data_IF_810935853672
#
_entry.id   IF_810935853672
#
_cell.length_a   1.000
_cell.length_b   1.000
_cell.length_c   1.000
_cell.angle_alpha   90.00
_cell.angle_beta   90.00
_cell.angle_gamma   90.00
#
_symmetry.space_group_name_H-M   'P 1'
#
loop_
_entity.id
_entity.type
_entity.pdbx_description
1 polymer ?
#
# COMPACT_ATOMS: atom_id res chain seq x y z
N UNK A 1 -8.02 7.40 -20.50
CA UNK A 1 -7.59 6.39 -20.21
C UNK A 1 -5.92 6.41 -20.84
N UNK A 2 -5.21 6.72 -22.19
CA UNK A 2 -4.45 6.45 -22.88
C UNK A 2 -3.37 7.73 -22.52
N UNK A 3 -3.65 8.73 -21.45
CA UNK A 3 -2.63 9.73 -21.02
C UNK A 3 -2.15 8.59 -19.89
N UNK A 4 -2.32 7.99 -19.53
CA UNK A 4 -1.84 6.88 -17.98
C UNK A 4 -0.46 6.03 -18.83
N UNK A 5 -0.23 5.39 -19.99
CA UNK A 5 0.21 4.94 -20.49
C UNK A 5 2.20 5.85 -20.69
N UNK A 6 1.92 7.36 -20.54
CA UNK A 6 3.44 7.98 -20.89
C UNK A 6 3.85 7.78 -19.14
N UNK A 7 2.95 7.24 -18.21
CA UNK A 7 3.38 7.34 -16.82
C UNK A 7 4.12 6.02 -16.59
N UNK A 8 3.92 5.11 -17.59
CA UNK A 8 4.43 3.33 -17.60
C UNK A 8 6.02 3.80 -17.34
N UNK A 9 6.63 4.98 -18.27
CA UNK A 9 8.19 5.26 -17.70
C UNK A 9 8.63 4.98 -16.08
N UNK A 10 7.82 5.87 -15.90
CA UNK A 10 8.10 5.66 -14.04
C UNK A 10 7.64 4.75 -13.71
N UNK A 11 6.64 4.00 -13.78
CA UNK A 11 6.44 2.43 -13.32
C UNK A 11 6.81 1.82 -13.29
N UNK A 12 7.90 1.30 -14.47
CA UNK A 12 8.89 0.65 -14.95
C UNK A 12 10.39 0.17 -13.95
N UNK A 13 10.63 1.78 -13.55
CA UNK A 13 11.49 1.97 -12.94
C UNK A 13 11.55 1.29 -11.59
N UNK A 14 10.31 1.44 -10.97
CA UNK A 14 10.30 1.29 -9.43
C UNK A 14 9.44 -0.50 -9.13
N UNK A 15 9.45 -1.09 -10.86
CA UNK A 15 8.55 -2.17 -10.85
C UNK A 15 8.81 -3.35 -9.55
N UNK A 16 9.95 -3.63 -9.44
CA UNK A 16 10.28 -4.29 -8.21
C UNK A 16 9.59 -4.13 -7.12
N UNK A 17 10.05 -3.26 -6.48
CA UNK A 17 9.50 -2.34 -5.04
C UNK A 17 8.00 -3.06 -5.33
N UNK A 18 7.10 -2.31 -6.20
CA UNK A 18 5.69 -2.25 -6.43
C UNK A 18 5.35 -4.07 -6.16
N UNK A 19 6.42 -4.85 -7.17
CA UNK A 19 5.65 -6.23 -6.72
C UNK A 19 6.37 -7.03 -5.44
N UNK A 20 6.94 -6.57 -4.98
CA UNK A 20 7.47 -6.67 -3.19
C UNK A 20 6.49 -6.54 -2.78
N UNK A 21 5.50 -5.32 -2.50
CA UNK A 21 4.75 -4.90 -2.08
C UNK A 21 3.26 -5.58 -2.41
N UNK A 22 2.97 -5.95 -3.13
CA UNK A 22 1.98 -6.82 -3.40
C UNK A 22 2.54 -8.10 -2.90
N UNK A 23 3.06 -8.94 -2.82
CA UNK A 23 3.60 -9.94 -2.01
C UNK A 23 3.74 -9.66 -0.28
N UNK A 24 4.12 -8.36 0.03
CA UNK A 24 3.88 -8.14 1.65
C UNK A 24 2.15 -7.81 1.95
N UNK A 25 1.40 -7.67 1.06
CA UNK A 25 -0.21 -6.80 1.76
C UNK A 25 -0.67 -8.59 1.71
N UNK A 26 -0.64 -9.26 0.56
CA UNK A 26 -0.93 -10.89 0.89
C UNK A 26 -0.41 -11.56 2.05
N UNK A 27 0.93 -11.63 2.47
CA UNK A 27 1.46 -12.06 3.92
C UNK A 27 0.94 -11.35 4.99
N UNK A 28 0.74 -9.87 4.77
CA UNK A 28 -0.02 -8.91 5.65
C UNK A 28 -1.34 -9.44 6.50
N UNK A 29 -1.89 -9.67 5.44
CA UNK A 29 -3.86 -10.11 5.43
C UNK A 29 -3.54 -11.30 5.83
N UNK A 30 -3.02 -12.13 5.25
CA UNK A 30 -3.17 -13.61 5.73
C UNK A 30 -2.48 -13.61 6.84
N UNK A 31 -1.60 -12.85 7.78
CA UNK A 31 -1.81 -13.08 9.47
C UNK A 31 -2.63 -12.14 10.27
N UNK A 32 -3.03 -11.02 9.69
CA UNK A 32 -3.84 -10.19 9.96
C UNK A 32 -5.63 -10.90 10.65
N UNK A 33 -6.23 -11.94 8.69
CA UNK A 33 -6.85 -12.83 9.05
C UNK A 33 -7.05 -14.32 10.37
N UNK A 34 -5.81 -14.31 10.24
CA UNK A 34 -5.46 -15.70 11.45
C UNK A 34 -5.67 -15.09 12.85
N UNK A 35 -5.40 -13.55 12.95
CA UNK A 35 -6.02 -13.68 14.40
C UNK A 35 -6.86 -13.74 15.10
N UNK A 36 -8.38 -13.37 14.78
CA UNK A 36 -9.66 -13.97 14.74
C UNK A 36 -9.70 -15.62 15.16
N UNK A 37 -9.44 -16.73 13.87
CA UNK A 37 -9.29 -17.62 14.59
C UNK A 37 -8.36 -18.67 15.42
N UNK A 38 -7.41 -17.41 15.76
CA UNK A 38 -6.22 -18.06 16.61
C UNK A 38 -7.34 -17.85 18.17
N UNK A 39 -7.73 -16.53 18.25
CA UNK A 39 -8.95 -16.19 19.18
C UNK A 39 -10.03 -17.25 19.18
N UNK A 40 -10.78 -17.90 18.45
CA UNK A 40 -11.55 -18.89 17.96
C UNK A 40 -11.23 -20.17 19.08
N UNK A 41 -10.24 -20.46 18.24
CA UNK A 41 -9.49 -21.89 19.10
C UNK A 41 -9.22 -22.18 20.57
N UNK A 42 -8.51 -20.75 20.66
CA UNK A 42 -8.57 -20.48 22.31
C UNK A 42 -9.86 -20.78 23.57
N UNK A 43 -10.86 -19.83 22.70
CA UNK A 43 -11.51 -19.53 23.14
C UNK A 43 -12.66 -21.63 23.97
N UNK A 44 -12.46 -22.10 22.18
CA UNK A 44 -13.24 -23.19 22.48
C UNK A 44 -12.31 -24.43 23.26
N UNK A 45 -10.90 -23.98 23.43
CA UNK A 45 -10.00 -25.10 24.32
C UNK A 45 -10.58 -24.40 25.86
N UNK A 46 -10.30 -23.75 25.83
CA UNK A 46 -10.46 -23.10 27.24
C UNK A 46 -11.63 -23.56 28.09
N UNK A 47 -12.93 -23.86 27.23
CA UNK A 47 -14.08 -24.56 27.40
C UNK A 47 -13.81 -25.75 27.87
N UNK A 48 -12.91 -26.23 27.21
CA UNK A 48 -12.85 -27.78 26.94
C UNK A 48 -12.03 -28.17 28.67
N UNK A 49 -10.81 -27.59 28.83
CA UNK A 49 -10.11 -27.53 29.98
C UNK A 49 -9.75 -26.56 30.26
N UNK A 50 -9.40 -26.14 31.58
CA UNK A 50 -8.58 -24.44 31.79
C UNK A 50 -7.28 -25.31 32.44
N UNK A 51 -6.15 -24.69 30.87
CA UNK A 51 -5.01 -24.75 31.01
C UNK A 51 -4.44 -23.57 30.87
N UNK A 52 -3.57 -23.19 32.21
CA UNK A 52 -2.95 -22.04 32.31
C UNK A 52 -1.87 -21.75 31.43
N UNK A 53 -0.98 -23.36 30.52
CA UNK A 53 -0.22 -23.48 29.92
C UNK A 53 -1.07 -22.97 27.98
N UNK A 54 -1.85 -23.84 28.13
CA UNK A 54 -2.48 -23.32 26.54
C UNK A 54 -2.99 -21.99 26.66
N UNK A 55 -3.73 -21.68 27.89
CA UNK A 55 -3.63 -19.50 27.64
C UNK A 55 -2.17 -19.08 27.42
N UNK A 56 -1.34 -19.83 27.61
CA UNK A 56 -0.32 -18.52 27.82
C UNK A 56 0.38 -18.72 26.20
N UNK A 57 0.25 -20.00 25.49
CA UNK A 57 0.76 -20.53 23.98
C UNK A 57 0.26 -19.48 23.47
N UNK A 58 -1.44 -19.36 23.17
CA UNK A 58 -2.52 -19.24 22.40
C UNK A 58 -1.78 -17.09 22.47
N UNK A 59 -1.74 -16.93 23.91
CA UNK A 59 -1.47 -15.43 24.08
C UNK A 59 0.05 -15.39 23.16
N UNK A 60 0.84 -16.30 23.47
CA UNK A 60 2.25 -15.75 22.28
C UNK A 60 2.11 -16.23 20.90
N UNK A 61 1.02 -16.69 20.66
CA UNK A 61 0.86 -17.04 19.18
C UNK A 61 0.30 -15.47 18.81
N UNK A 62 -0.62 -15.04 19.29
CA UNK A 62 -1.25 -13.95 18.60
C UNK A 62 -0.91 -12.91 18.53
N UNK A 63 0.38 -12.26 19.68
CA UNK A 63 1.60 -11.60 19.84
C UNK A 63 2.37 -11.70 18.57
N UNK A 64 2.80 -12.70 18.18
CA UNK A 64 3.80 -13.27 17.37
C UNK A 64 3.00 -13.01 15.80
N UNK A 65 1.94 -13.45 15.67
CA UNK A 65 1.26 -13.25 14.30
C UNK A 65 0.79 -11.45 13.79
N UNK A 66 0.47 -11.32 15.41
CA UNK A 66 0.41 -9.44 14.93
C UNK A 66 1.54 -9.06 15.02
N UNK A 67 2.61 -9.08 15.52
CA UNK A 67 4.04 -8.72 15.36
C UNK A 67 4.44 -9.03 13.75
N UNK A 68 4.31 -9.88 12.96
CA UNK A 68 4.10 -10.44 11.55
C UNK A 68 3.86 -9.42 10.68
N UNK A 69 2.82 -9.56 11.27
CA UNK A 69 1.62 -8.38 10.12
C UNK A 69 2.09 -6.90 10.81
N UNK A 70 2.63 -6.53 11.73
CA UNK A 70 3.29 -5.10 11.79
C UNK A 70 4.08 -4.93 10.86
N UNK A 71 5.34 -6.03 10.91
CA UNK A 71 6.33 -6.26 10.91
C UNK A 71 5.89 -6.09 8.57
N UNK A 72 5.07 -6.81 7.86
CA UNK A 72 4.76 -6.60 7.02
C UNK A 72 3.95 -5.17 6.02
N UNK A 73 3.30 -4.76 7.32
CA UNK A 73 2.81 -3.09 7.00
C UNK A 73 3.74 -2.35 7.06
N UNK A 74 4.82 -2.67 8.03
CA UNK A 74 5.76 -1.78 7.85
C UNK A 74 6.67 -2.07 6.15
N UNK A 75 6.99 -3.18 5.57
CA UNK A 75 7.79 -3.47 4.23
C UNK A 75 6.60 -2.34 3.27
N UNK A 76 5.07 -3.06 3.45
CA UNK A 76 4.27 -2.35 2.20
C UNK A 76 4.90 -0.46 2.23
N UNK A 77 4.75 -0.24 3.78
CA UNK A 77 4.81 1.15 3.49
C UNK A 77 6.41 1.55 2.44
N UNK A 78 7.65 1.21 3.31
CA UNK A 78 9.12 1.30 2.65
C UNK A 78 8.53 0.76 1.24
N UNK A 79 8.08 0.26 0.75
CA UNK A 79 7.89 -0.56 -0.76
C UNK A 79 6.82 0.45 -1.66
N UNK A 80 5.46 0.51 -1.15
CA UNK A 80 4.86 0.95 -2.15
C UNK A 80 4.65 2.82 -1.82
N UNK A 81 4.92 3.38 -0.53
CA UNK A 81 4.65 4.63 -0.16
C UNK A 81 5.68 5.35 -1.11
N UNK A 82 7.03 4.46 -0.46
CA UNK A 82 8.00 5.35 -1.07
C UNK A 82 8.22 5.63 -2.20
N UNK A 83 7.82 4.26 -2.73
CA UNK A 83 8.13 4.29 -4.03
C UNK A 83 7.44 5.38 -4.99
N UNK A 84 6.31 5.28 -4.56
CA UNK A 84 5.21 6.62 -4.87
C UNK A 84 6.15 7.83 -5.12
N UNK A 85 6.36 7.86 -3.45
CA UNK A 85 7.09 9.68 -3.72
C UNK A 85 7.98 9.87 -4.54
N UNK A 86 9.09 8.51 -4.92
CA UNK A 86 10.36 8.63 -6.07
C UNK A 86 9.72 9.06 -6.93
N UNK A 87 8.40 8.32 -7.66
CA UNK A 87 7.86 8.70 -8.62
C UNK A 87 7.37 10.36 -8.95
N UNK A 88 6.75 10.56 -8.06
CA UNK A 88 6.42 12.11 -7.18
C UNK A 88 7.62 12.84 -7.99
N UNK A 89 9.16 13.17 -6.94
CA UNK A 89 10.35 13.16 -7.53
C UNK A 89 10.95 13.40 -8.90
N UNK A 90 10.80 12.09 -9.46
CA UNK A 90 10.68 12.08 -10.91
C UNK A 90 10.05 13.13 -11.47
N UNK A 91 8.59 12.64 -11.34
CA UNK A 91 8.01 14.05 -12.13
C UNK A 91 7.61 15.46 -11.96
N UNK A 92 8.31 15.74 -10.72
CA UNK A 92 8.38 17.03 -10.21
C UNK A 92 9.49 17.30 -11.27
N UNK A 93 10.88 16.92 -11.06
CA UNK A 93 12.01 16.84 -12.19
C UNK A 93 11.48 16.75 -13.28
N UNK A 94 11.16 16.24 -13.97
CA UNK A 94 10.77 16.13 -15.45
C UNK A 94 9.73 17.43 -15.81
N UNK A 95 9.51 17.76 -14.97
CA UNK A 95 8.15 18.72 -15.78
C UNK A 95 9.26 20.22 -15.47
N UNK A 96 9.89 20.57 -14.13
CA UNK A 96 10.58 21.73 -13.94
C UNK A 96 11.73 21.90 -15.51
N UNK A 97 12.29 20.60 -15.48
CA UNK A 97 13.12 20.74 -16.76
C UNK A 97 12.55 20.99 -18.19
N UNK A 98 11.32 20.27 -18.03
CA UNK A 98 10.71 20.84 -19.28
C UNK A 98 10.43 22.52 -19.65
N UNK A 99 9.83 23.02 -18.54
CA UNK A 99 10.03 24.42 -18.30
C UNK A 99 10.57 25.39 -18.52
N UNK A 100 12.05 24.86 -17.75
CA UNK A 100 13.07 26.03 -18.15
C UNK A 100 13.46 26.11 -19.49
N UNK A 101 13.48 25.08 -20.60
CA UNK A 101 13.53 24.81 -21.81
C UNK A 101 12.50 25.93 -22.61
N UNK A 102 10.74 25.94 -21.82
CA UNK A 102 9.78 27.18 -22.63
C UNK A 102 10.41 28.66 -22.68
N UNK A 103 9.82 29.06 -24.23
CA UNK A 103 10.27 30.44 -24.59
C UNK A 103 9.45 31.49 -23.57
N UNK A 104 9.61 32.81 -23.50
CA UNK A 104 8.84 33.45 -22.48
C UNK A 104 7.90 33.92 -22.77
N UNK A 105 7.17 33.74 -24.23
CA UNK A 105 5.73 33.44 -24.83
C UNK A 105 4.85 32.76 -24.26
N UNK A 106 5.35 31.52 -23.20
CA UNK A 106 4.67 30.72 -22.50
C UNK A 106 4.26 31.24 -21.45
N UNK A 107 5.21 31.24 -20.67
CA UNK A 107 5.34 32.85 -19.24
C UNK A 107 3.96 33.70 -20.03
N UNK A 108 4.41 34.76 -20.62
CA UNK A 108 3.26 35.92 -20.74
C UNK A 108 1.58 35.18 -21.30
N UNK A 109 1.95 34.05 -21.43
CA UNK A 109 0.45 33.78 -21.99
C UNK A 109 -0.29 32.17 -21.17
N UNK A 110 0.42 32.16 -20.07
CA UNK A 110 0.06 30.67 -18.74
C UNK A 110 0.31 31.83 -17.53
N UNK A 111 -0.44 31.25 -16.93
CA UNK A 111 -0.58 32.37 -15.36
C UNK A 111 0.23 31.15 -14.23
N UNK A 112 0.79 32.03 -13.59
CA UNK A 112 2.08 31.05 -12.86
C UNK A 112 0.99 30.41 -11.82
N UNK A 113 -0.06 30.48 -11.66
CA UNK A 113 -0.63 29.90 -10.31
C UNK A 113 -1.14 28.52 -11.27
N UNK A 114 -1.80 28.72 -12.41
CA UNK A 114 -1.99 27.09 -13.06
C UNK A 114 -0.84 26.41 -13.08
N UNK A 115 0.59 26.84 -13.58
CA UNK A 115 1.38 25.92 -13.12
C UNK A 115 2.10 25.56 -12.23
N UNK A 116 1.89 26.38 -11.11
CA UNK A 116 1.90 25.53 -9.66
C UNK A 116 1.12 24.80 -9.55
N UNK A 117 -0.77 24.83 -9.80
CA UNK A 117 -1.09 23.96 -9.64
C UNK A 117 -1.38 22.50 -10.52
N UNK A 118 -0.70 22.84 -11.69
CA UNK A 118 0.15 21.28 -12.42
C UNK A 118 1.31 20.52 -11.77
N UNK A 119 2.00 21.38 -11.30
CA UNK A 119 3.72 20.85 -10.14
C UNK A 119 2.94 20.45 -9.09
N UNK A 120 1.94 20.91 -8.39
CA UNK A 120 1.50 20.52 -7.41
C UNK A 120 0.41 19.23 -6.93
N UNK A 121 -0.91 19.85 -6.96
CA UNK A 121 -2.03 19.10 -7.12
C UNK A 121 -2.37 17.83 -8.30
N UNK A 122 -1.88 18.06 -9.45
CA UNK A 122 -1.74 17.15 -10.29
C UNK A 122 -0.71 16.02 -9.97
N UNK A 123 0.84 16.47 -9.64
CA UNK A 123 1.71 15.54 -9.45
C UNK A 123 1.28 14.87 -8.31
N UNK A 124 0.68 15.25 -7.43
CA UNK A 124 0.00 15.15 -6.21
C UNK A 124 -1.07 14.21 -6.45
N UNK A 125 -1.86 14.37 -7.20
CA UNK A 125 -2.95 13.26 -7.45
C UNK A 125 -2.71 11.91 -8.04
N UNK A 126 -1.56 12.44 -9.21
CA UNK A 126 -1.20 10.64 -9.67
C UNK A 126 -0.24 10.44 -8.57
N UNK A 127 0.62 10.61 -7.50
CA UNK A 127 0.96 10.08 -6.42
C UNK A 127 -0.04 9.72 -5.86
N UNK A 128 -1.46 9.60 -5.20
CA UNK A 128 -1.77 9.60 -4.58
C UNK A 128 -3.00 8.41 -5.32
N UNK A 129 -3.36 7.99 -6.70
CA UNK A 129 -3.45 7.60 -7.76
C UNK A 129 -2.54 5.54 -6.97
N UNK A 130 -1.48 6.29 -7.23
CA UNK A 130 -0.32 5.28 -7.71
C UNK A 130 0.41 4.37 -6.28
N UNK A 131 0.07 5.36 -5.31
CA UNK A 131 0.67 4.65 -4.10
C UNK A 131 -1.22 4.55 -3.01
N UNK A 132 -1.27 5.10 -2.60
CA UNK A 132 -2.34 4.77 -1.47
C UNK A 132 -3.69 3.90 -2.06
N UNK A 133 -4.05 4.73 -3.12
CA UNK A 133 -5.36 4.18 -4.04
C UNK A 133 -5.17 2.46 -3.91
N UNK A 134 -3.91 2.35 -4.66
CA UNK A 134 -3.74 1.19 -5.80
C UNK A 134 -3.78 0.09 -4.02
N UNK A 135 -2.88 0.62 -3.19
CA UNK A 135 -2.59 0.04 -1.74
C UNK A 135 -3.77 -0.50 -1.57
N UNK A 136 -4.52 0.58 -0.93
CA UNK A 136 -5.94 0.05 -0.52
C UNK A 136 -6.87 -0.50 -0.94
N UNK A 137 -6.96 -0.74 -2.17
CA UNK A 137 -7.57 -1.69 -3.03
C UNK A 137 -7.05 -2.86 -3.10
N UNK A 138 -6.35 -3.20 -3.27
CA UNK A 138 -5.45 -4.46 -3.15
C UNK A 138 -5.60 -4.87 -1.95
N UNK A 139 -5.72 -4.54 -0.83
CA UNK A 139 -5.59 -4.62 0.72
C UNK A 139 -6.92 -5.08 0.85
N UNK A 140 -7.77 -4.28 0.60
CA UNK A 140 -9.30 -4.05 1.02
C UNK A 140 -9.99 -5.36 0.09
N UNK A 141 -9.70 -5.77 -1.10
CA UNK A 141 -9.95 -6.54 -2.43
C UNK A 141 -9.50 -8.25 -1.34
N UNK A 142 -8.45 -8.02 -0.97
CA UNK A 142 -7.49 -9.12 -0.31
C UNK A 142 -8.13 -9.92 0.70
N UNK A 143 -8.21 -9.01 1.59
CA UNK A 143 -8.96 -9.19 3.00
C UNK A 143 -10.24 -9.18 2.96
N UNK A 144 -11.04 -8.94 1.94
CA UNK A 144 -12.00 -9.39 1.70
C UNK A 144 -12.68 -10.65 1.08
N UNK A 145 -11.78 -10.69 0.13
CA UNK A 145 -11.94 -12.33 -0.02
C UNK A 145 -11.38 -13.19 1.06
N UNK A 146 -10.18 -13.37 1.37
CA UNK A 146 -9.88 -13.88 2.13
C UNK A 146 -11.34 -13.98 3.54
N UNK A 147 -11.30 -13.31 4.11
CA UNK A 147 -12.33 -12.94 5.42
C UNK A 147 -13.76 -13.90 4.90
N UNK A 148 -14.09 -13.92 3.87
CA UNK A 148 -15.20 -14.34 3.53
C UNK A 148 -14.75 -15.84 3.02
N UNK A 149 -13.58 -16.46 2.59
CA UNK A 149 -13.37 -18.06 2.28
C UNK A 149 -13.23 -18.51 3.31
N UNK A 150 -12.85 -17.57 4.67
CA UNK A 150 -13.16 -18.25 5.80
C UNK A 150 -14.06 -18.58 6.85
N UNK A 151 -14.89 -17.55 6.64
CA UNK A 151 -16.22 -17.54 6.90
C UNK A 151 -17.16 -18.77 6.58
N UNK A 152 -17.51 -19.32 5.38
CA UNK A 152 -17.46 -20.33 4.39
C UNK A 152 -17.04 -21.42 4.75
N UNK A 153 -15.58 -21.34 5.11
CA UNK A 153 -15.10 -22.93 5.38
C UNK A 153 -15.67 -23.29 6.92
N UNK A 154 -15.51 -22.30 7.70
CA UNK A 154 -16.17 -22.36 9.25
C UNK A 154 -17.51 -22.98 9.44
#
# INVERSE_FOLDING_TARGET
MRSLFTLKKYFIRHKKKLLWGFVFILLSNISSVYVPILIRDSIDELQKNISSDALLTYALLIVGVTFFSGVFRFLIRETIIVSSRLIEFDMRNDFWDHLQKLPMKFFQNTKTGDIMAHATNDINAVRNFFGPAVMYSVDTATTFVLTIAIMISI
#
